data_IF_249308963692
#
_entry.id   IF_249308963692
#
_cell.length_a   1.000
_cell.length_b   1.000
_cell.length_c   1.000
_cell.angle_alpha   90.00
_cell.angle_beta   90.00
_cell.angle_gamma   90.00
#
_symmetry.space_group_name_H-M   'P 1'
#
loop_
_entity.id
_entity.type
_entity.pdbx_description
1 polymer ?
#
# COMPACT_ATOMS: atom_id res chain seq x y z
N UNK A 1 -27.30 14.75 -13.05
CA UNK A 1 -26.32 15.30 -13.90
C UNK A 1 -25.59 16.66 -13.25
N UNK A 2 -26.15 17.02 -12.14
CA UNK A 2 -25.48 18.14 -11.41
C UNK A 2 -25.46 18.35 -10.35
N UNK A 3 -23.87 17.32 -9.72
CA UNK A 3 -23.25 17.83 -8.42
C UNK A 3 -21.42 16.81 -8.59
N UNK A 4 -20.97 16.85 -10.31
CA UNK A 4 -19.85 17.06 -10.67
C UNK A 4 -18.40 18.04 -10.90
N UNK A 5 -19.64 19.34 -10.75
CA UNK A 5 -18.63 20.26 -11.21
C UNK A 5 -18.20 20.79 -9.65
N UNK A 6 -17.04 20.56 -8.76
CA UNK A 6 -16.46 21.24 -8.27
C UNK A 6 -15.44 20.67 -8.71
N UNK A 7 -14.51 20.95 -9.56
CA UNK A 7 -13.50 21.13 -10.59
C UNK A 7 -12.78 22.47 -9.92
N UNK A 8 -11.70 22.48 -8.97
CA UNK A 8 -11.05 23.41 -8.39
C UNK A 8 -10.27 24.21 -9.77
N UNK A 9 -10.60 25.77 -9.82
CA UNK A 9 -10.51 26.51 -11.09
C UNK A 9 -8.89 26.29 -10.97
N UNK A 10 -8.50 26.17 -9.67
CA UNK A 10 -6.77 26.94 -10.07
C UNK A 10 -5.36 25.92 -10.75
N UNK A 11 -4.73 26.56 -10.93
CA UNK A 11 -3.56 26.09 -11.64
C UNK A 11 -2.42 25.65 -10.32
N UNK A 12 -2.59 24.56 -10.66
CA UNK A 12 -1.17 23.93 -9.44
C UNK A 12 0.35 23.73 -9.65
N UNK A 13 1.35 24.00 -8.69
CA UNK A 13 2.38 23.64 -9.44
C UNK A 13 2.99 22.51 -8.16
N UNK A 14 3.80 21.71 -8.67
CA UNK A 14 5.24 20.98 -7.26
C UNK A 14 6.52 20.92 -8.45
N UNK A 15 7.09 20.40 -7.73
CA UNK A 15 8.61 19.76 -7.67
C UNK A 15 7.48 18.19 -7.86
N UNK A 16 8.25 17.29 -9.27
CA UNK A 16 7.48 15.94 -9.60
C UNK A 16 9.06 15.16 -9.05
N UNK A 17 10.10 15.51 -9.52
CA UNK A 17 11.35 14.72 -9.02
C UNK A 17 11.21 14.46 -6.99
N UNK A 18 11.88 13.70 -6.74
CA UNK A 18 12.71 13.32 -5.36
C UNK A 18 13.52 14.97 -5.10
N UNK A 19 13.15 14.61 -3.78
CA UNK A 19 14.11 15.81 -2.72
C UNK A 19 15.29 15.54 -2.65
N UNK A 20 15.93 16.83 -2.98
CA UNK A 20 17.12 17.03 -3.08
C UNK A 20 18.39 17.08 -4.55
N UNK A 21 19.44 17.35 -4.46
CA UNK A 21 20.00 17.55 -5.21
C UNK A 21 20.32 16.75 -6.48
N UNK A 22 19.97 16.63 -7.64
CA UNK A 22 20.73 15.99 -9.09
C UNK A 22 21.04 16.73 -9.99
N UNK A 23 21.15 15.33 -11.17
CA UNK A 23 21.06 16.48 -12.19
C UNK A 23 20.31 17.52 -13.26
N UNK A 24 18.70 16.51 -12.88
CA UNK A 24 18.20 17.50 -13.54
C UNK A 24 16.68 17.06 -12.15
N UNK A 25 16.10 18.48 -12.42
CA UNK A 25 15.04 18.47 -11.67
C UNK A 25 13.63 18.42 -11.98
N UNK A 26 12.34 18.24 -12.22
CA UNK A 26 10.96 18.43 -12.73
C UNK A 26 10.30 19.56 -12.18
N UNK A 27 9.73 20.20 -12.77
CA UNK A 27 8.47 21.18 -12.05
C UNK A 27 7.51 20.94 -12.79
N UNK A 28 5.96 20.60 -12.37
CA UNK A 28 4.85 20.01 -13.04
C UNK A 28 3.93 21.28 -12.99
N UNK A 29 2.93 21.93 -13.79
CA UNK A 29 2.42 22.89 -13.78
C UNK A 29 1.00 22.08 -14.34
N UNK A 30 -0.12 22.01 -13.37
CA UNK A 30 -1.70 21.60 -13.73
C UNK A 30 -2.67 22.32 -13.74
N UNK A 31 -3.44 22.54 -14.54
CA UNK A 31 -5.15 23.37 -14.42
C UNK A 31 -4.95 24.25 -16.04
N UNK A 32 -6.47 25.22 -15.75
CA UNK A 32 -6.54 25.78 -16.72
C UNK A 32 -5.84 27.02 -17.96
N UNK A 33 -4.66 27.48 -16.37
CA UNK A 33 -3.89 28.75 -17.09
C UNK A 33 -2.74 28.01 -16.87
N UNK A 34 -1.72 26.85 -16.80
CA UNK A 34 -1.05 25.83 -16.81
C UNK A 34 0.07 26.46 -18.34
N UNK A 35 -0.57 26.57 -19.19
CA UNK A 35 -0.06 26.87 -20.66
C UNK A 35 0.14 28.85 -20.58
N UNK A 36 -0.72 29.07 -20.43
CA UNK A 36 -0.51 30.85 -20.02
C UNK A 36 0.51 31.21 -19.11
N UNK A 37 0.83 30.83 -17.75
CA UNK A 37 1.20 30.97 -16.74
C UNK A 37 2.82 30.88 -17.61
N UNK A 38 3.34 29.25 -18.03
CA UNK A 38 4.49 28.95 -18.51
C UNK A 38 4.79 29.84 -19.56
N UNK A 39 3.72 30.50 -20.42
CA UNK A 39 4.26 31.04 -21.77
C UNK A 39 5.00 32.25 -21.39
N UNK A 40 4.45 32.98 -20.23
CA UNK A 40 4.95 33.97 -19.46
C UNK A 40 6.38 33.97 -19.77
N UNK A 41 6.88 33.23 -18.65
CA UNK A 41 8.22 32.78 -18.00
C UNK A 41 9.29 32.24 -19.03
N UNK A 42 8.72 31.06 -19.83
CA UNK A 42 9.51 30.23 -20.91
C UNK A 42 9.89 31.14 -22.48
N UNK A 43 11.15 31.25 -22.82
CA UNK A 43 11.30 31.67 -24.30
C UNK A 43 11.85 30.53 -24.65
N UNK A 44 11.27 30.05 -25.69
CA UNK A 44 11.96 28.87 -26.43
C UNK A 44 13.15 29.48 -27.53
N UNK A 45 13.49 28.51 -27.60
CA UNK A 45 15.19 28.66 -29.02
C UNK A 45 14.35 29.04 -30.04
N UNK A 46 13.60 28.49 -30.53
CA UNK A 46 13.16 28.45 -31.76
C UNK A 46 11.86 29.89 -31.98
N UNK A 47 11.48 30.51 -31.09
CA UNK A 47 10.66 31.93 -31.01
C UNK A 47 9.28 31.17 -30.41
N UNK A 48 8.97 30.39 -30.73
CA UNK A 48 7.35 29.85 -30.79
C UNK A 48 7.18 29.89 -29.35
N UNK A 49 5.90 30.52 -28.96
CA UNK A 49 5.44 29.81 -27.76
C UNK A 49 4.80 29.00 -27.36
N UNK A 50 4.68 28.60 -26.13
CA UNK A 50 3.75 27.35 -25.61
C UNK A 50 2.34 26.83 -26.17
N UNK A 51 1.81 28.25 -26.17
CA UNK A 51 0.53 28.09 -26.63
C UNK A 51 0.65 27.56 -28.42
N UNK A 52 1.38 27.93 -28.75
CA UNK A 52 1.16 27.35 -30.55
C UNK A 52 1.76 26.00 -30.56
N UNK A 53 2.43 25.40 -29.67
CA UNK A 53 2.88 23.86 -29.60
C UNK A 53 1.62 22.88 -29.68
N UNK A 54 2.02 21.85 -30.50
CA UNK A 54 1.27 20.71 -30.53
C UNK A 54 1.39 19.89 -28.95
N UNK A 55 0.46 19.33 -29.17
CA UNK A 55 0.39 18.16 -27.88
C UNK A 55 1.68 17.09 -28.04
N UNK A 56 2.21 16.91 -26.89
CA UNK A 56 3.01 15.93 -26.60
C UNK A 56 4.95 16.36 -26.67
N UNK A 57 5.06 17.50 -27.24
CA UNK A 57 5.59 18.36 -27.80
C UNK A 57 6.89 18.75 -26.13
N UNK A 58 8.02 18.69 -26.46
CA UNK A 58 8.81 18.94 -25.97
C UNK A 58 10.02 20.41 -26.63
N UNK A 59 10.74 21.09 -26.07
CA UNK A 59 11.50 21.70 -26.25
C UNK A 59 12.25 22.83 -26.00
N UNK A 60 13.41 22.89 -25.88
CA UNK A 60 14.51 23.25 -25.02
C UNK A 60 14.40 25.38 -25.39
N UNK A 61 14.57 25.74 -24.16
CA UNK A 61 14.62 27.15 -24.03
C UNK A 61 15.20 27.92 -22.93
N UNK A 62 14.94 29.08 -22.12
CA UNK A 62 14.79 29.62 -20.99
C UNK A 62 13.40 30.37 -20.15
N UNK A 63 13.62 30.09 -18.39
CA UNK A 63 13.19 30.57 -17.96
C UNK A 63 13.82 31.78 -17.53
N UNK A 64 13.18 32.33 -17.66
CA UNK A 64 13.42 34.31 -17.36
C UNK A 64 12.84 34.53 -16.27
N UNK A 65 13.60 35.99 -15.35
CA UNK A 65 13.04 36.79 -14.45
C UNK A 65 12.28 38.09 -15.14
N UNK A 66 11.15 38.42 -14.70
CA UNK A 66 10.72 39.63 -15.40
C UNK A 66 11.63 40.84 -15.73
N UNK A 67 12.55 40.76 -15.50
CA UNK A 67 13.65 41.79 -16.07
C UNK A 67 14.19 41.03 -17.27
N UNK A 68 14.06 40.32 -17.42
CA UNK A 68 14.66 39.44 -19.39
C UNK A 68 15.75 38.29 -18.55
N UNK A 69 16.42 38.79 -17.22
CA UNK A 69 17.58 38.09 -16.67
C UNK A 69 17.29 36.41 -16.64
N UNK A 70 18.24 35.50 -17.18
CA UNK A 70 17.81 34.13 -17.35
C UNK A 70 17.82 33.60 -15.84
N UNK A 71 16.85 32.53 -15.34
CA UNK A 71 16.93 31.75 -14.47
C UNK A 71 17.70 30.60 -14.54
N UNK A 72 17.32 30.13 -15.21
CA UNK A 72 18.00 28.70 -15.84
C UNK A 72 17.67 28.18 -17.59
N UNK A 73 18.54 27.55 -18.35
CA UNK A 73 18.10 26.69 -19.25
C UNK A 73 17.41 25.83 -18.94
N UNK A 74 16.09 25.51 -19.39
CA UNK A 74 15.08 24.55 -19.37
C UNK A 74 14.88 23.67 -20.81
N UNK A 75 14.22 21.94 -20.67
CA UNK A 75 13.26 21.69 -21.06
C UNK A 75 11.74 21.76 -21.20
N UNK A 76 10.73 22.13 -21.53
CA UNK A 76 9.64 22.21 -21.63
C UNK A 76 8.96 21.42 -22.11
N UNK A 77 8.29 20.24 -21.98
CA UNK A 77 7.26 19.69 -22.23
C UNK A 77 5.60 19.96 -22.24
N UNK A 78 4.83 20.15 -23.55
CA UNK A 78 3.23 20.33 -23.22
C UNK A 78 2.41 19.26 -23.23
N UNK A 79 1.87 18.90 -22.60
CA UNK A 79 0.37 18.50 -22.56
C UNK A 79 -0.81 19.09 -22.16
N UNK A 80 -1.54 18.70 -23.35
CA UNK A 80 -2.77 19.63 -23.51
C UNK A 80 -4.28 18.62 -23.32
N UNK A 81 -5.11 18.82 -22.48
CA UNK A 81 -5.90 18.59 -22.35
C UNK A 81 -7.15 17.95 -23.20
N UNK A 82 -7.64 17.08 -23.48
CA UNK A 82 -7.69 16.07 -22.33
C UNK A 82 -6.76 14.63 -21.73
N UNK A 83 -5.54 14.89 -22.90
CA UNK A 83 -4.18 13.98 -23.11
C UNK A 83 -3.47 14.08 -21.89
N UNK A 84 -3.50 14.55 -20.81
CA UNK A 84 -2.24 14.45 -20.14
C UNK A 84 -2.81 13.28 -19.11
N UNK A 85 -1.64 13.31 -17.69
CA UNK A 85 -1.73 12.84 -16.72
C UNK A 85 -3.40 13.00 -16.16
N UNK A 86 -3.25 14.58 -15.28
CA UNK A 86 -4.77 15.07 -14.61
C UNK A 86 -5.78 15.05 -15.52
N UNK A 87 -6.09 14.94 -16.92
CA UNK A 87 -6.88 15.06 -17.89
C UNK A 87 -6.92 16.73 -17.89
N UNK A 88 -5.77 17.71 -17.16
CA UNK A 88 -6.15 19.02 -17.70
C UNK A 88 -5.31 19.62 -18.41
N UNK A 89 -5.13 20.70 -19.28
CA UNK A 89 -3.64 20.89 -19.69
C UNK A 89 -2.12 21.13 -18.69
N UNK A 90 -1.20 20.76 -19.28
CA UNK A 90 -0.06 20.79 -18.05
C UNK A 90 1.11 20.75 -18.75
N UNK A 91 2.14 21.48 -18.26
CA UNK A 91 3.15 21.95 -18.68
C UNK A 91 4.57 21.15 -17.70
N UNK A 92 5.54 20.68 -18.11
CA UNK A 92 6.34 20.20 -17.33
C UNK A 92 7.85 21.02 -17.67
N UNK A 93 8.53 21.49 -16.53
CA UNK A 93 9.72 21.76 -17.00
C UNK A 93 11.30 21.19 -16.75
N UNK A 94 11.79 20.52 -17.37
CA UNK A 94 12.76 20.15 -16.67
C UNK A 94 14.05 21.11 -16.93
N UNK A 95 14.13 21.22 -15.44
CA UNK A 95 15.62 22.21 -14.82
C UNK A 95 16.69 21.16 -14.09
N UNK A 96 18.05 22.23 -14.74
CA UNK A 96 19.09 21.83 -13.40
C UNK A 96 18.40 21.25 -12.07
N UNK A 97 18.95 20.46 -11.43
CA UNK A 97 18.41 19.94 -10.00
C UNK A 97 18.78 20.16 -8.81
N UNK A 98 19.40 22.16 -9.21
CA UNK A 98 20.11 22.83 -7.97
C UNK A 98 19.08 23.18 -7.25
N UNK A 99 18.98 23.07 -5.62
CA UNK A 99 17.48 23.92 -4.61
C UNK A 99 17.39 25.11 -4.96
N UNK A 100 18.91 26.06 -5.54
CA UNK A 100 18.08 27.06 -5.55
C UNK A 100 17.28 27.34 -6.80
N UNK A 101 17.71 27.02 -7.80
CA UNK A 101 16.81 26.77 -9.11
C UNK A 101 15.18 26.66 -9.28
N UNK A 102 15.18 25.46 -8.32
CA UNK A 102 14.02 24.62 -7.90
C UNK A 102 12.82 25.41 -7.52
N UNK A 103 13.32 25.99 -5.95
CA UNK A 103 13.04 27.19 -5.41
C UNK A 103 12.90 28.14 -5.93
N UNK A 104 13.81 29.09 -6.78
CA UNK A 104 13.41 30.57 -7.99
C UNK A 104 12.11 30.08 -8.74
N UNK A 105 11.61 29.10 -9.16
CA UNK A 105 11.00 28.56 -10.26
C UNK A 105 9.72 28.40 -9.92
N UNK A 106 9.66 27.88 -8.64
CA UNK A 106 8.57 27.70 -7.87
C UNK A 106 7.79 29.13 -7.78
N UNK A 107 9.13 29.90 -6.49
CA UNK A 107 8.64 31.13 -6.55
C UNK A 107 8.17 31.78 -7.85
N UNK A 108 8.47 31.67 -8.99
CA UNK A 108 8.19 32.46 -10.14
C UNK A 108 6.72 31.68 -10.48
N UNK A 109 6.23 30.55 -10.62
CA UNK A 109 5.27 29.77 -10.65
C UNK A 109 4.04 30.48 -9.94
N UNK A 110 4.58 30.72 -8.44
CA UNK A 110 3.32 31.24 -7.72
C UNK A 110 3.15 32.40 -7.77
N UNK A 111 4.04 33.19 -7.75
CA UNK A 111 4.10 34.66 -8.13
C UNK A 111 3.37 35.14 -10.09
N UNK A 112 3.12 33.75 -10.33
CA UNK A 112 2.43 34.69 -11.44
C UNK A 112 1.34 33.71 -12.07
N UNK A 113 0.26 33.00 -10.68
CA UNK A 113 -0.84 32.51 -10.74
C UNK A 113 -1.21 30.96 -9.94
N UNK A 114 0.07 29.76 -10.23
CA UNK A 114 -0.06 29.25 -9.55
C UNK A 114 -0.07 28.94 -8.13
N UNK A 115 -1.04 27.91 -7.39
CA UNK A 115 -1.13 27.72 -6.43
C UNK A 115 -0.01 26.58 -5.78
N UNK A 116 0.50 26.18 -4.94
CA UNK A 116 1.33 24.97 -4.37
C UNK A 116 0.62 24.04 -4.37
N UNK A 117 0.81 22.54 -5.18
CA UNK A 117 -0.45 21.57 -4.85
C UNK A 117 -0.28 21.08 -3.01
N UNK A 118 -1.39 20.55 -3.18
CA UNK A 118 -1.41 19.27 -2.10
C UNK A 118 -0.82 18.26 -2.45
N UNK A 119 -0.89 17.24 -1.35
CA UNK A 119 -0.23 15.83 -1.16
C UNK A 119 -1.22 14.69 -2.30
N UNK A 120 -0.94 14.16 -3.34
CA UNK A 120 -1.31 13.51 -3.84
C UNK A 120 -2.57 14.37 -4.96
N UNK A 121 -2.30 15.83 -5.41
CA UNK A 121 -3.71 16.35 -6.14
C UNK A 121 -3.44 15.77 -7.33
N UNK A 122 -2.73 16.09 -7.91
CA UNK A 122 -2.12 15.57 -9.27
C UNK A 122 -2.84 14.11 -9.14
N UNK A 123 -2.84 13.31 -8.85
CA UNK A 123 -4.02 11.76 -8.69
C UNK A 123 -4.93 12.24 -8.21
N UNK A 124 -5.07 13.00 -7.54
CA UNK A 124 -6.78 13.48 -7.21
C UNK A 124 -7.41 13.82 -8.58
N UNK A 125 -7.10 14.96 -9.08
CA UNK A 125 -6.99 15.61 -10.61
C UNK A 125 -7.58 14.58 -11.60
N UNK A 126 -6.39 13.63 -11.62
CA UNK A 126 -6.48 12.31 -12.62
C UNK A 126 -7.95 11.86 -12.03
N UNK A 127 -7.80 11.42 -11.46
CA UNK A 127 -9.35 10.58 -10.83
C UNK A 127 -10.51 11.74 -10.64
N UNK A 128 -10.78 12.75 -10.69
CA UNK A 128 -12.28 13.37 -10.60
C UNK A 128 -12.33 13.42 -11.92
N UNK A 129 -11.27 13.94 -12.83
CA UNK A 129 -11.63 13.51 -14.78
C UNK A 129 -11.02 12.69 -15.12
N UNK A 130 -11.77 11.46 -14.44
CA UNK A 130 -12.02 10.37 -15.25
C UNK A 130 -10.44 9.50 -15.96
N UNK A 131 -9.90 10.03 -15.79
CA UNK A 131 -8.59 9.39 -16.34
C UNK A 131 -8.08 8.09 -15.40
N UNK A 132 -8.50 8.27 -14.15
CA UNK A 132 -8.10 7.04 -13.19
C UNK A 132 -9.32 6.21 -12.32
N UNK A 133 -9.47 5.41 -11.75
CA UNK A 133 -10.11 5.31 -11.07
C UNK A 133 -9.86 5.10 -9.84
N UNK A 134 -10.50 4.65 -8.81
CA UNK A 134 -9.77 5.08 -7.78
C UNK A 134 -8.59 3.83 -7.16
N UNK A 135 -8.87 2.59 -7.27
CA UNK A 135 -8.05 1.77 -7.34
C UNK A 135 -6.58 2.09 -7.85
N UNK A 136 -6.76 2.35 -9.13
CA UNK A 136 -5.83 2.71 -10.18
C UNK A 136 -5.04 4.27 -9.61
N UNK A 137 -5.99 5.13 -9.05
CA UNK A 137 -5.32 5.74 -7.94
C UNK A 137 -3.85 6.06 -7.40
N UNK A 138 -4.24 5.05 -6.53
CA UNK A 138 -3.71 4.30 -5.48
C UNK A 138 -2.40 3.03 -5.53
N UNK A 139 -2.72 2.49 -6.89
CA UNK A 139 -1.60 1.69 -7.48
C UNK A 139 -0.93 2.69 -7.99
N UNK A 140 -1.11 4.06 -8.13
CA UNK A 140 0.12 5.08 -8.54
C UNK A 140 1.29 4.91 -7.33
N UNK A 141 0.55 5.31 -6.05
CA UNK A 141 1.15 5.39 -4.87
C UNK A 141 2.13 3.80 -4.83
N UNK A 142 1.47 2.81 -4.95
CA UNK A 142 2.48 1.72 -4.34
C UNK A 142 3.40 1.39 -5.53
N UNK A 143 3.04 1.48 -6.84
CA UNK A 143 4.55 1.60 -8.05
C UNK A 143 5.31 2.62 -7.74
N UNK A 144 5.05 3.74 -7.27
CA UNK A 144 6.52 4.15 -6.77
C UNK A 144 7.00 4.27 -5.14
N UNK A 145 6.55 3.01 -4.35
CA UNK A 145 6.85 3.23 -3.33
C UNK A 145 7.13 1.45 -3.27
N UNK A 146 6.92 1.00 -4.35
CA UNK A 146 7.91 -0.55 -4.59
C UNK A 146 8.70 -1.45 -3.91
N UNK A 147 9.44 -1.78 -3.22
CA UNK A 147 10.96 -2.38 -2.96
C UNK A 147 11.09 -3.95 -3.21
N UNK A 148 10.26 -4.25 -4.26
CA UNK A 148 9.53 -5.71 -4.42
C UNK A 148 9.36 -5.67 -5.61
N UNK A 149 10.25 -6.82 -6.76
CA UNK A 149 9.20 -7.14 -7.89
C UNK A 149 8.17 -7.73 -7.65
N UNK A 150 7.79 -8.24 -6.97
CA UNK A 150 6.41 -9.00 -6.45
C UNK A 150 5.28 -7.63 -6.13
N UNK A 151 5.52 -6.70 -5.56
CA UNK A 151 4.99 -5.44 -4.79
C UNK A 151 4.79 -4.73 -6.35
N UNK A 152 5.86 -4.52 -6.85
CA UNK A 152 5.65 -3.85 -8.45
C UNK A 152 4.86 -4.24 -9.75
N UNK A 153 4.70 -6.00 -9.37
CA UNK A 153 4.02 -6.52 -10.42
C UNK A 153 2.63 -6.24 -9.92
N UNK A 154 2.52 -6.51 -8.72
CA UNK A 154 0.95 -6.24 -7.75
C UNK A 154 0.21 -4.95 -7.83
N UNK A 155 1.13 -3.68 -7.75
CA UNK A 155 0.78 -2.50 -8.31
C UNK A 155 0.99 -2.58 -9.92
N UNK A 156 1.51 -2.77 -10.75
CA UNK A 156 0.60 -2.54 -12.21
C UNK A 156 -0.11 -3.33 -12.35
N UNK A 157 -0.58 -4.83 -11.76
CA UNK A 157 -1.66 -5.26 -12.69
C UNK A 157 -2.93 -4.47 -11.28
N UNK A 158 -2.78 -3.65 -10.89
CA UNK A 158 -4.13 -2.71 -10.31
C UNK A 158 -4.22 -1.69 -11.23
N UNK A 159 -2.93 -0.84 -11.80
CA UNK A 159 -3.02 0.52 -12.18
C UNK A 159 -3.50 0.09 -13.59
N UNK A 160 -3.29 -0.99 -14.45
CA UNK A 160 -4.25 -1.89 -15.37
C UNK A 160 -5.47 -1.52 -16.01
N UNK A 161 -5.83 -1.57 -14.60
CA UNK A 161 -7.45 -1.99 -14.61
C UNK A 161 -8.32 -2.82 -14.38
N UNK A 162 -7.57 -4.07 -14.08
CA UNK A 162 -7.60 -5.55 -13.69
C UNK A 162 -9.07 -5.62 -12.61
N UNK A 163 -8.23 -4.64 -11.70
CA UNK A 163 -9.04 -4.98 -9.83
C UNK A 163 -10.43 -4.38 -10.48
N UNK A 164 -10.65 -2.80 -11.04
CA UNK A 164 -11.45 -2.02 -10.99
C UNK A 164 -12.57 -3.07 -11.62
N UNK A 165 -11.97 -3.72 -12.81
CA UNK A 165 -12.80 -4.49 -14.04
C UNK A 165 -13.23 -5.68 -13.33
N UNK A 166 -12.73 -6.59 -12.52
CA UNK A 166 -13.66 -8.13 -11.61
C UNK A 166 -14.47 -7.16 -10.66
N UNK A 167 -14.13 -6.15 -9.87
CA UNK A 167 -14.85 -5.74 -8.66
C UNK A 167 -16.02 -4.81 -9.47
N UNK A 168 -16.10 -4.19 -10.60
CA UNK A 168 -17.18 -3.96 -10.70
C UNK A 168 -18.09 -5.35 -11.48
N UNK A 169 -17.88 -6.67 -12.01
CA UNK A 169 -18.02 -7.48 -12.43
C UNK A 169 -18.53 -7.95 -11.42
N UNK A 170 -18.24 -8.09 -10.27
CA UNK A 170 -18.86 -8.84 -9.00
C UNK A 170 -20.02 -7.62 -8.96
N UNK A 171 -20.15 -6.23 -8.43
CA UNK A 171 -21.13 -5.08 -8.68
C UNK A 171 -22.47 -5.44 -9.44
N UNK A 172 -22.01 -5.88 -11.02
CA UNK A 172 -22.86 -6.03 -11.64
C UNK A 172 -23.63 -7.15 -11.95
N UNK A 173 -23.33 -8.61 -11.23
CA UNK A 173 -23.37 -9.38 -10.75
C UNK A 173 -24.77 -9.44 -9.68
N UNK A 174 -24.20 -8.69 -8.86
CA UNK A 174 -25.33 -8.17 -7.73
C UNK A 174 -26.16 -7.12 -7.72
N UNK A 175 -26.12 -6.45 -9.22
CA UNK A 175 -26.93 -5.49 -9.22
C UNK A 175 -28.13 -6.59 -10.64
N UNK A 176 -28.10 -7.35 -11.08
CA UNK A 176 -28.96 -8.35 -11.84
C UNK A 176 -29.14 -9.09 -10.69
N UNK A 177 -28.93 -9.43 -9.46
CA UNK A 177 -29.52 -10.19 -8.24
C UNK A 177 -31.03 -8.98 -7.74
N UNK A 178 -30.25 -7.66 -7.70
CA UNK A 178 -31.29 -7.18 -7.05
C UNK A 178 -32.27 -7.10 -8.27
N UNK A 179 -31.93 -6.76 -9.06
CA UNK A 179 -33.53 -6.89 -10.80
C UNK A 179 -34.59 -8.09 -10.62
N UNK A 180 -33.46 -8.97 -10.36
CA UNK A 180 -34.09 -10.43 -9.95
C UNK A 180 -35.38 -10.50 -8.74
N UNK A 181 -34.67 -10.34 -7.31
CA UNK A 181 -35.60 -9.35 -6.47
C UNK A 181 -36.80 -8.53 -6.49
N UNK A 182 -36.57 -7.56 -7.37
CA UNK A 182 -37.78 -6.71 -7.68
C UNK A 182 -38.65 -7.18 -8.33
N UNK A 183 -38.00 -8.07 -9.58
CA UNK A 183 -38.82 -8.61 -10.03
C UNK A 183 -40.06 -10.06 -8.98
N UNK A 184 -39.58 -10.21 -8.52
CA UNK A 184 -40.29 -11.22 -7.47
C UNK A 184 -41.24 -10.68 -6.55
N UNK A 185 -41.32 -9.28 -6.25
CA UNK A 185 -41.83 -8.54 -5.67
C UNK A 185 -42.73 -8.18 -6.36
N UNK A 186 -42.89 -7.42 -7.33
CA UNK A 186 -43.78 -6.85 -8.49
C UNK A 186 -45.29 -7.80 -8.94
N UNK A 187 -44.42 -9.01 -8.85
CA UNK A 187 -45.38 -10.18 -9.28
C UNK A 187 -45.70 -11.47 -8.27
N UNK A 188 -45.69 -10.79 -7.42
CA UNK A 188 -46.09 -12.24 -6.17
C UNK A 188 -47.29 -12.17 -5.58
N UNK A 189 -48.17 -11.24 -6.56
CA UNK A 189 -49.65 -11.47 -6.78
C UNK A 189 -50.36 -12.17 -7.97
N UNK A 190 -49.29 -12.06 -8.75
CA UNK A 190 -49.27 -12.96 -10.39
C UNK A 190 -49.27 -14.38 -10.12
N UNK A 191 -50.04 -15.29 -10.01
CA UNK A 191 -49.52 -17.03 -10.17
C UNK A 191 -48.78 -17.23 -11.38
N UNK A 192 -47.27 -17.08 -10.85
CA UNK A 192 -46.31 -17.02 -12.05
C UNK A 192 -45.00 -17.18 -10.97
N UNK A 193 -44.28 -18.89 -11.57
CA UNK A 193 -43.19 -18.96 -10.50
C UNK A 193 -41.70 -18.28 -11.60
N UNK A 194 -42.06 -16.58 -10.74
CA UNK A 194 -40.77 -15.64 -10.72
C UNK A 194 -39.62 -16.24 -10.14
N UNK A 195 -38.35 -16.91 -10.58
CA UNK A 195 -37.05 -17.07 -10.43
C UNK A 195 -37.19 -17.94 -8.92
N UNK A 196 -36.60 -19.12 -9.77
CA UNK A 196 -37.14 -20.39 -8.52
C UNK A 196 -35.62 -19.49 -7.42
N UNK A 197 -36.36 -19.99 -6.05
CA UNK A 197 -35.35 -19.18 -5.14
C UNK A 197 -34.20 -19.69 -4.55
N UNK A 198 -34.10 -21.28 -5.14
CA UNK A 198 -33.03 -21.75 -5.33
C UNK A 198 -32.11 -21.14 -6.30
N UNK A 199 -32.52 -20.71 -7.51
CA UNK A 199 -31.17 -20.20 -8.10
C UNK A 199 -30.61 -18.42 -7.71
N UNK A 200 -31.61 -18.17 -6.83
CA UNK A 200 -31.34 -16.90 -6.09
C UNK A 200 -29.79 -17.14 -4.82
N UNK A 201 -30.33 -18.16 -4.03
CA UNK A 201 -29.52 -18.55 -3.28
C UNK A 201 -28.51 -19.22 -3.79
N UNK A 202 -28.44 -19.76 -5.06
CA UNK A 202 -26.99 -19.97 -5.79
C UNK A 202 -26.06 -18.84 -6.01
N UNK A 203 -27.02 -18.27 -6.80
CA UNK A 203 -26.12 -17.29 -7.30
C UNK A 203 -25.13 -16.10 -5.97
N UNK A 204 -26.39 -16.23 -4.95
CA UNK A 204 -25.84 -15.09 -3.78
C UNK A 204 -25.07 -16.33 -3.26
N UNK A 205 -24.61 -17.67 -2.57
CA UNK A 205 -23.90 -18.21 -2.47
C UNK A 205 -22.77 -18.53 -3.09
N UNK A 206 -22.47 -18.44 -4.42
CA UNK A 206 -21.37 -18.20 -5.60
C UNK A 206 -20.79 -17.24 -5.31
N UNK A 207 -21.23 -15.97 -5.22
CA UNK A 207 -21.16 -14.53 -5.48
C UNK A 207 -20.32 -14.35 -3.55
N UNK A 208 -20.76 -14.71 -2.97
CA UNK A 208 -20.19 -15.06 -1.25
C UNK A 208 -18.63 -15.48 -1.37
N UNK A 209 -18.93 -16.74 -1.64
CA UNK A 209 -17.90 -17.67 -2.01
C UNK A 209 -16.55 -17.10 -3.02
N UNK A 210 -16.90 -16.40 -3.68
CA UNK A 210 -15.57 -15.68 -4.85
C UNK A 210 -15.47 -14.34 -3.52
N UNK A 211 -16.09 -13.52 -2.94
CA UNK A 211 -16.14 -12.64 -1.83
C UNK A 211 -14.99 -12.86 -0.69
N UNK A 212 -15.59 -14.23 -0.51
CA UNK A 212 -14.69 -14.65 0.64
C UNK A 212 -13.12 -15.32 0.65
N UNK A 213 -12.90 -16.07 -1.23
CA UNK A 213 -11.77 -16.20 -1.73
C UNK A 213 -10.50 -14.87 -1.62
N UNK A 214 -11.44 -13.77 -1.95
CA UNK A 214 -10.83 -12.74 -1.82
C UNK A 214 -10.40 -11.79 -0.61
N UNK A 215 -11.17 -11.94 0.32
CA UNK A 215 -10.37 -11.85 1.23
C UNK A 215 -9.07 -12.44 1.63
N UNK A 216 -9.57 -13.95 1.47
CA UNK A 216 -7.90 -14.34 2.29
C UNK A 216 -7.01 -14.93 1.46
N UNK A 217 -7.29 -13.83 0.58
CA UNK A 217 -5.90 -13.39 -0.51
C UNK A 217 -5.02 -12.02 0.75
N UNK A 218 -5.81 -11.35 1.00
CA UNK A 218 -5.20 -10.10 1.85
C UNK A 218 -3.81 -10.30 2.37
N UNK A 219 -3.70 -11.02 3.32
CA UNK A 219 -2.89 -11.47 4.18
C UNK A 219 -1.39 -11.36 3.57
N UNK A 220 -1.44 -12.57 2.33
CA UNK A 220 -0.18 -12.67 1.60
C UNK A 220 0.22 -11.36 0.37
N UNK A 221 -1.07 -10.45 0.08
CA UNK A 221 -1.18 -9.61 -0.54
C UNK A 221 -0.53 -8.28 0.00
N UNK A 222 -0.95 -8.20 1.18
CA UNK A 222 -0.71 -7.26 1.94
C UNK A 222 1.18 -7.35 2.44
N UNK A 223 1.66 -8.81 2.78
CA UNK A 223 2.94 -9.27 3.26
C UNK A 223 3.99 -8.97 1.89
N UNK A 224 3.08 -8.78 0.66
CA UNK A 224 3.69 -8.49 -0.77
C UNK A 224 4.19 -6.97 -0.75
N UNK A 225 3.07 -5.73 -0.89
CA UNK A 225 3.04 -4.35 -0.80
C UNK A 225 3.58 -4.30 0.29
N UNK A 226 3.38 -4.11 1.70
CA UNK A 226 4.19 -3.41 2.58
C UNK A 226 5.62 -4.44 3.32
N UNK A 227 5.48 -5.74 3.02
CA UNK A 227 6.42 -6.72 3.73
C UNK A 227 6.03 -7.60 4.61
N UNK A 228 6.58 -8.45 5.08
CA UNK A 228 6.73 -8.98 6.01
C UNK A 228 7.03 -8.68 7.53
N UNK A 229 6.10 -7.87 8.21
CA UNK A 229 6.50 -7.60 9.81
C UNK A 229 6.89 -8.93 10.49
N UNK A 230 8.45 -8.52 11.01
CA UNK A 230 9.21 -9.68 11.78
C UNK A 230 9.90 -8.93 13.25
N UNK A 231 9.05 -9.72 14.31
CA UNK A 231 9.33 -9.02 15.80
C UNK A 231 10.79 -10.27 15.88
N UNK A 232 11.70 -9.91 16.18
CA UNK A 232 13.20 -10.48 16.75
C UNK A 232 12.78 -10.37 18.46
N UNK A 233 12.66 -10.64 18.88
CA UNK A 233 12.05 -11.23 20.92
C UNK A 233 13.29 -11.97 21.46
N UNK A 234 13.51 -12.15 22.84
CA UNK A 234 14.68 -12.63 23.79
C UNK A 234 15.21 -12.27 24.74
N UNK A 235 15.51 -12.93 25.57
CA UNK A 235 16.19 -12.22 26.79
C UNK A 235 17.63 -11.37 26.26
N UNK A 236 18.09 -10.93 27.31
CA UNK A 236 19.09 -10.08 26.85
C UNK A 236 20.12 -11.11 26.75
N UNK A 237 21.20 -11.01 26.08
CA UNK A 237 22.72 -11.51 25.61
C UNK A 237 21.89 -13.04 25.10
N UNK A 238 20.71 -13.12 24.42
CA UNK A 238 20.28 -14.16 23.79
C UNK A 238 21.01 -14.21 22.18
N UNK A 239 21.79 -13.09 22.09
CA UNK A 239 22.01 -12.64 20.73
C UNK A 239 21.27 -12.54 19.11
N UNK A 240 20.21 -11.36 19.88
CA UNK A 240 19.36 -10.97 18.78
C UNK A 240 20.41 -9.59 17.77
N UNK A 241 21.32 -9.33 18.44
CA UNK A 241 21.94 -8.41 17.43
C UNK A 241 22.73 -8.87 16.46
N UNK A 242 23.24 -9.92 16.75
CA UNK A 242 24.58 -10.56 16.29
C UNK A 242 23.38 -11.36 15.32
N UNK A 243 22.34 -12.09 15.62
CA UNK A 243 21.35 -12.61 13.98
C UNK A 243 20.74 -11.60 13.67
N UNK A 244 20.15 -10.61 13.82
CA UNK A 244 20.37 -9.45 12.71
C UNK A 244 21.32 -8.65 12.10
N UNK A 245 22.72 -8.65 12.34
CA UNK A 245 23.41 -8.47 11.26
C UNK A 245 24.11 -9.64 10.33
N UNK A 246 23.69 -10.65 11.09
CA UNK A 246 23.97 -12.21 10.26
C UNK A 246 22.97 -11.85 9.09
N UNK A 247 21.57 -11.64 8.94
CA UNK A 247 20.91 -11.68 8.63
C UNK A 247 20.47 -10.54 7.45
N UNK A 248 20.85 -9.54 8.00
CA UNK A 248 21.05 -8.03 7.20
C UNK A 248 22.67 -8.13 6.10
N UNK A 249 23.73 -8.80 6.38
CA UNK A 249 24.87 -8.88 6.07
C UNK A 249 25.05 -8.51 4.33
N UNK A 250 24.50 -9.20 3.18
CA UNK A 250 24.18 -9.32 1.92
C UNK A 250 23.12 -8.69 1.80
N UNK A 251 22.10 -8.82 2.36
CA UNK A 251 20.56 -8.92 1.67
C UNK A 251 20.02 -7.47 2.44
N UNK A 252 20.93 -6.61 2.83
CA UNK A 252 19.83 -5.30 2.87
C UNK A 252 19.34 -4.83 2.12
N UNK A 253 18.15 -4.33 2.38
CA UNK A 253 17.24 -3.41 1.24
C UNK A 253 18.33 -2.26 1.64
N UNK A 254 18.46 -1.48 0.51
CA UNK A 254 18.67 -0.01 0.72
C UNK A 254 17.56 0.72 0.82
N UNK A 255 17.96 1.48 2.19
CA UNK A 255 16.58 1.82 2.73
C UNK A 255 17.07 3.81 1.77
N UNK A 256 16.28 4.34 1.51
CA UNK A 256 16.78 5.56 0.82
C UNK A 256 16.64 6.56 2.05
N UNK A 257 17.82 7.33 2.48
CA UNK A 257 17.90 8.58 3.76
C UNK A 257 17.19 9.62 3.33
N UNK A 258 16.06 10.10 3.03
CA UNK A 258 15.44 11.08 2.08
C UNK A 258 14.91 11.53 3.44
N UNK A 259 15.45 12.39 4.12
CA UNK A 259 14.99 13.42 4.73
C UNK A 259 13.47 13.52 4.65
N UNK A 260 12.08 13.38 5.38
CA UNK A 260 11.15 13.85 5.32
C UNK A 260 10.12 12.49 4.89
N UNK A 261 10.03 11.82 4.20
CA UNK A 261 9.38 10.11 3.96
C UNK A 261 9.83 9.19 4.66
N UNK A 262 9.61 8.93 6.31
CA UNK A 262 9.35 8.06 6.61
C UNK A 262 9.04 8.67 8.65
N UNK A 263 8.08 9.15 8.70
CA UNK A 263 8.01 9.94 10.22
C UNK A 263 8.35 8.95 11.61
N UNK A 264 8.33 7.66 10.89
CA UNK A 264 8.27 6.59 11.74
C UNK A 264 10.01 5.34 11.59
N UNK A 265 10.06 5.62 13.12
CA UNK A 265 11.58 4.38 13.13
C UNK A 265 12.10 3.77 12.11
N UNK A 266 13.69 4.35 11.78
CA UNK A 266 14.42 3.58 10.83
C UNK A 266 14.50 1.86 11.32
N UNK A 267 13.65 1.11 10.47
CA UNK A 267 13.14 -0.25 10.68
C UNK A 267 14.10 -0.78 9.31
N UNK A 268 15.26 -1.28 9.93
CA UNK A 268 16.00 -2.50 9.62
C UNK A 268 14.89 -3.34 8.56
N UNK A 269 15.38 -3.64 7.06
CA UNK A 269 14.97 -4.48 6.01
C UNK A 269 15.19 -5.27 5.66
N UNK A 270 15.38 -6.54 5.03
CA UNK A 270 15.89 -7.68 4.24
C UNK A 270 15.26 -7.98 3.31
N UNK A 271 15.94 -8.74 2.17
CA UNK A 271 14.74 -8.67 0.91
C UNK A 271 15.40 -10.50 0.94
N UNK A 272 14.42 -11.27 1.22
CA UNK A 272 14.64 -12.85 0.92
C UNK A 272 13.55 -13.43 -0.25
N UNK A 273 14.06 -14.35 -1.30
CA UNK A 273 13.21 -14.86 -2.20
C UNK A 273 12.61 -14.01 -2.99
N UNK A 274 12.72 -12.78 -3.10
CA UNK A 274 12.14 -11.44 -3.54
C UNK A 274 10.99 -10.70 -2.65
N UNK A 275 10.40 -10.99 -1.71
CA UNK A 275 9.66 -10.50 -0.34
C UNK A 275 10.36 -9.78 -0.12
N UNK A 276 9.89 -8.33 0.59
CA UNK A 276 10.34 -7.75 1.72
C UNK A 276 10.12 -8.03 3.58
N UNK A 277 11.15 -8.57 4.18
CA UNK A 277 10.66 -8.43 5.70
C UNK A 277 11.30 -7.18 6.29
N UNK A 278 10.35 -6.57 7.07
CA UNK A 278 10.81 -5.46 7.56
C UNK A 278 10.69 -5.58 9.69
N UNK A 279 11.99 -5.62 9.64
CA UNK A 279 12.65 -6.21 11.11
C UNK A 279 11.93 -4.80 12.09
N UNK A 280 10.71 -5.00 13.23
CA UNK A 280 10.24 -4.52 14.06
C UNK A 280 11.01 -3.95 15.29
N UNK A 281 11.20 -2.84 15.57
CA UNK A 281 11.84 -2.59 16.77
C UNK A 281 13.45 -3.14 17.14
N UNK A 282 14.38 -3.00 15.63
CA UNK A 282 16.05 -2.98 15.87
C UNK A 282 16.40 -1.84 16.69
N UNK A 283 16.13 -0.71 17.12
CA UNK A 283 16.19 0.29 17.55
C UNK A 283 16.74 -0.36 19.45
N UNK A 284 16.01 -1.14 19.71
CA UNK A 284 16.20 -2.24 21.44
C UNK A 284 17.01 -3.07 20.86
N UNK A 285 17.10 -3.83 20.02
CA UNK A 285 18.22 -4.27 19.18
C UNK A 285 19.73 -4.08 19.58
N UNK A 286 19.46 -2.64 18.99
CA UNK A 286 21.22 -2.21 18.72
C UNK A 286 21.47 -1.31 19.72
N UNK A 287 20.67 -0.71 21.06
CA UNK A 287 20.62 0.18 22.75
C UNK A 287 21.48 -0.65 23.45
N UNK A 288 21.59 -2.33 23.17
CA UNK A 288 21.39 -2.82 24.65
C UNK A 288 23.30 -2.85 25.31
N UNK A 289 24.07 -1.74 25.10
CA UNK A 289 25.03 -1.14 26.43
C UNK A 289 24.67 -0.80 27.31
N UNK A 290 23.48 -0.02 27.34
CA UNK A 290 23.13 0.75 28.82
C UNK A 290 21.85 0.18 29.17
N UNK A 291 22.08 0.21 30.24
CA UNK A 291 20.83 -0.42 31.66
C UNK A 291 19.73 0.51 31.54
N UNK A 292 18.76 -0.30 30.67
CA UNK A 292 17.16 0.19 30.96
C UNK A 292 16.21 -1.87 30.82
N UNK A 293 16.26 -2.35 31.72
CA UNK A 293 15.96 -3.60 31.64
C UNK A 293 14.38 -3.81 31.83
N UNK A 294 13.32 -2.45 32.04
CA UNK A 294 11.60 -2.74 31.83
C UNK A 294 11.48 -2.01 30.57
N UNK A 295 12.23 -1.06 30.15
CA UNK A 295 11.99 -0.67 28.82
C UNK A 295 11.75 -1.87 27.55
N UNK A 296 12.70 -2.74 27.86
CA UNK A 296 12.91 -4.21 26.87
C UNK A 296 11.97 -4.87 27.18
N UNK A 297 10.84 -5.13 27.68
CA UNK A 297 10.02 -6.03 27.91
C UNK A 297 8.73 -5.16 27.38
N UNK A 298 8.34 -4.33 27.83
CA UNK A 298 7.32 -3.26 27.03
C UNK A 298 7.29 -3.08 25.61
N UNK A 299 8.53 -2.99 25.64
CA UNK A 299 8.80 -2.76 23.76
C UNK A 299 8.59 -3.74 22.76
N UNK A 300 9.26 -5.44 22.91
CA UNK A 300 9.22 -6.62 23.12
C UNK A 300 7.74 -6.89 22.73
N UNK A 301 6.54 -6.77 23.71
CA UNK A 301 5.52 -6.74 23.34
C UNK A 301 4.70 -6.14 22.27
N UNK A 302 4.91 -4.81 22.30
CA UNK A 302 4.64 -3.79 21.26
C UNK A 302 5.03 -4.30 19.83
N UNK A 303 6.57 -4.97 19.69
CA UNK A 303 6.81 -5.52 18.72
C UNK A 303 5.99 -6.73 18.16
N UNK A 304 5.54 -7.85 19.43
CA UNK A 304 4.73 -8.78 19.05
C UNK A 304 3.43 -8.34 18.32
N UNK A 305 2.90 -7.24 18.90
CA UNK A 305 1.82 -6.97 18.23
C UNK A 305 1.69 -6.30 17.14
N UNK A 306 2.59 -6.00 16.47
CA UNK A 306 2.79 -5.69 15.12
C UNK A 306 3.38 -6.84 13.98
N UNK A 307 3.99 -7.60 14.61
CA UNK A 307 4.61 -8.88 13.79
C UNK A 307 3.51 -9.53 13.28
N UNK A 308 3.94 -9.92 12.07
CA UNK A 308 3.63 -11.34 11.47
C UNK A 308 4.22 -12.52 11.86
N UNK A 309 5.65 -12.55 11.65
CA UNK A 309 6.34 -13.72 12.21
C UNK A 309 6.94 -13.28 13.78
N UNK A 310 7.02 -14.36 14.45
CA UNK A 310 8.21 -14.14 15.35
C UNK A 310 9.03 -14.56 15.60
N UNK A 311 10.31 -13.50 15.71
CA UNK A 311 11.51 -14.94 16.07
C UNK A 311 11.86 -14.40 17.55
N UNK A 312 11.80 -15.85 18.25
CA UNK A 312 12.24 -16.03 19.95
C UNK A 312 13.17 -16.70 19.69
N UNK A 313 14.45 -15.76 20.41
CA UNK A 313 15.90 -16.05 20.14
C UNK A 313 16.04 -16.21 21.46
N UNK A 314 16.90 -17.62 21.69
CA UNK A 314 17.76 -18.57 23.14
C UNK A 314 18.38 -18.13 23.07
N UNK A 315 19.33 -18.46 24.17
CA UNK A 315 21.08 -18.41 24.26
C UNK A 315 20.99 -20.37 24.98
N UNK A 316 21.54 -20.94 23.47
CA UNK A 316 21.16 -22.86 24.11
C UNK A 316 22.37 -23.36 25.23
N UNK A 317 22.87 -22.52 25.48
CA UNK A 317 23.59 -22.58 26.76
C UNK A 317 22.83 -22.61 27.84
N UNK A 318 21.64 -21.91 28.55
CA UNK A 318 21.10 -21.43 29.37
C UNK A 318 19.73 -21.88 29.42
N UNK A 319 18.82 -23.12 28.58
CA UNK A 319 17.79 -23.05 28.22
C UNK A 319 16.65 -23.68 29.79
N UNK A 320 17.93 -24.19 30.99
CA UNK A 320 17.34 -24.50 32.13
C UNK A 320 16.98 -23.75 33.21
N UNK A 321 17.96 -21.99 32.74
CA UNK A 321 17.34 -21.03 33.31
C UNK A 321 16.36 -19.74 32.28
N UNK A 322 15.33 -20.34 31.77
CA UNK A 322 14.28 -19.50 31.46
C UNK A 322 13.28 -19.24 32.37
N UNK A 323 13.30 -17.90 32.46
CA UNK A 323 12.24 -17.60 32.88
C UNK A 323 10.71 -18.04 32.21
N UNK A 324 10.06 -19.20 33.36
CA UNK A 324 8.65 -19.49 32.55
C UNK A 324 7.46 -18.50 32.51
N UNK A 325 7.86 -17.52 33.62
CA UNK A 325 6.22 -16.79 33.48
C UNK A 325 6.47 -15.35 32.26
N UNK A 326 7.88 -15.51 31.99
CA UNK A 326 8.48 -14.38 30.84
C UNK A 326 7.87 -15.21 29.46
N UNK A 327 8.31 -16.43 29.37
CA UNK A 327 7.57 -17.48 28.36
C UNK A 327 6.62 -17.11 27.79
N UNK A 328 5.72 -17.62 29.24
CA UNK A 328 4.22 -17.73 29.41
C UNK A 328 3.65 -16.11 28.47
N UNK A 329 4.22 -15.15 29.24
CA UNK A 329 3.82 -13.58 28.66
C UNK A 329 3.98 -13.83 27.03
N UNK A 330 5.12 -14.15 26.19
CA UNK A 330 5.43 -14.01 25.55
C UNK A 330 4.40 -14.66 24.01
N UNK A 331 3.98 -16.30 24.77
CA UNK A 331 3.45 -16.94 24.48
C UNK A 331 1.69 -16.30 24.14
N UNK A 332 1.32 -15.94 25.02
CA UNK A 332 -0.06 -15.12 25.29
C UNK A 332 0.06 -14.04 24.15
N UNK A 333 1.03 -13.47 24.12
CA UNK A 333 0.97 -12.30 23.79
C UNK A 333 1.02 -12.40 22.24
N UNK A 334 2.12 -13.46 21.69
CA UNK A 334 2.12 -14.20 20.36
C UNK A 334 0.54 -14.21 19.55
N UNK A 335 0.10 -15.29 20.74
CA UNK A 335 -1.27 -15.29 19.92
C UNK A 335 -1.40 -16.42 19.03
N UNK A 336 -2.03 -16.07 17.74
CA UNK A 336 -2.05 -17.09 16.52
C UNK A 336 -1.04 -16.93 15.93
N UNK A 337 -0.11 -15.49 16.19
CA UNK A 337 0.86 -15.02 15.31
C UNK A 337 2.14 -16.28 14.97
N UNK A 338 2.62 -16.88 14.09
CA UNK A 338 3.59 -18.09 13.95
C UNK A 338 4.87 -17.58 15.29
N UNK A 339 5.45 -17.94 15.96
CA UNK A 339 6.27 -18.22 16.54
C UNK A 339 7.50 -19.35 15.83
N UNK A 340 8.85 -18.70 15.67
CA UNK A 340 10.02 -19.75 14.97
C UNK A 340 10.97 -19.65 16.62
N UNK A 341 11.25 -20.46 17.15
CA UNK A 341 12.12 -20.80 18.02
C UNK A 341 13.50 -20.52 17.99
N UNK A 342 14.21 -19.75 17.93
CA UNK A 342 15.79 -20.25 18.11
C UNK A 342 16.50 -20.16 19.15
N UNK A 343 17.50 -21.71 18.90
CA UNK A 343 18.36 -21.75 19.66
C UNK A 343 19.70 -21.05 18.75
N UNK A 344 20.27 -20.01 19.64
CA UNK A 344 21.39 -19.61 18.96
C UNK A 344 22.55 -20.26 19.99
N UNK A 345 23.93 -19.76 19.33
CA UNK A 345 25.37 -20.50 19.92
C UNK A 345 25.33 -21.54 20.18
N UNK A 346 24.92 -22.60 18.82
CA UNK A 346 24.60 -24.04 19.07
C UNK A 346 25.54 -24.58 18.93
N UNK A 347 26.96 -23.95 18.49
CA UNK A 347 28.42 -24.17 18.81
C UNK A 347 28.85 -23.84 19.66
N UNK A 348 28.40 -23.89 20.62
CA UNK A 348 29.05 -23.57 22.09
C UNK A 348 28.05 -24.51 23.23
N UNK A 349 27.29 -24.81 22.56
CA UNK A 349 26.07 -26.24 23.63
C UNK A 349 25.49 -27.26 22.17
N UNK A 350 25.68 -28.70 22.51
CA UNK A 350 24.07 -29.03 22.02
C UNK A 350 23.24 -28.78 22.88
N UNK A 351 21.94 -28.06 22.44
CA UNK A 351 20.69 -27.99 22.71
C UNK A 351 19.92 -29.00 23.62
N UNK A 352 19.99 -29.19 25.00
CA UNK A 352 19.35 -30.21 25.42
C UNK A 352 18.00 -30.09 25.23
N UNK A 353 17.26 -30.69 24.34
CA UNK A 353 15.87 -30.27 24.43
C UNK A 353 14.80 -30.78 25.36
N UNK A 354 15.29 -31.70 25.99
CA UNK A 354 14.67 -31.85 27.54
C UNK A 354 14.58 -30.83 28.89
N UNK A 355 15.19 -29.34 28.36
CA UNK A 355 15.68 -28.76 29.55
C UNK A 355 14.58 -27.18 28.92
N UNK A 356 13.74 -27.59 27.57
CA UNK A 356 12.99 -26.22 27.06
C UNK A 356 11.39 -26.64 28.05
N UNK A 357 10.43 -26.03 28.57
CA UNK A 357 9.25 -25.60 28.86
C UNK A 357 8.47 -26.40 27.47
N UNK A 358 7.68 -27.13 28.16
CA UNK A 358 6.43 -27.89 27.15
C UNK A 358 5.58 -26.51 26.48
N UNK A 359 5.43 -25.86 26.73
CA UNK A 359 4.58 -25.08 25.50
C UNK A 359 6.03 -24.59 24.72
N UNK A 360 7.02 -24.85 24.62
CA UNK A 360 8.24 -23.98 23.89
C UNK A 360 8.66 -25.73 22.85
N UNK A 361 8.31 -26.71 23.35
CA UNK A 361 8.56 -28.34 22.74
C UNK A 361 7.55 -28.19 21.80
N UNK A 362 6.55 -27.74 21.29
CA UNK A 362 5.66 -27.91 20.06
C UNK A 362 5.77 -26.92 19.11
N UNK A 363 7.08 -25.72 19.66
CA UNK A 363 7.20 -24.99 18.57
C UNK A 363 8.09 -25.48 17.47
N UNK A 364 8.03 -25.06 16.25
CA UNK A 364 8.85 -25.14 14.90
C UNK A 364 10.21 -24.19 15.57
N UNK A 365 11.32 -24.46 15.71
CA UNK A 365 12.79 -24.74 15.92
C UNK A 365 13.95 -24.65 14.84
N UNK A 366 14.23 -24.04 15.21
CA UNK A 366 15.65 -23.85 14.48
C UNK A 366 17.21 -24.13 15.55
N UNK A 367 18.45 -24.31 15.52
CA UNK A 367 19.30 -23.97 15.79
C UNK A 367 20.47 -23.57 15.04
N UNK A 368 21.13 -22.61 15.67
CA UNK A 368 21.79 -21.75 14.79
C UNK A 368 22.92 -21.15 15.68
N UNK A 369 24.46 -21.04 14.99
CA UNK A 369 25.22 -20.25 15.22
C UNK A 369 25.38 -18.66 14.59
N UNK A 370 24.89 -18.07 14.76
CA UNK A 370 24.59 -16.74 14.68
C UNK A 370 25.83 -15.81 14.07
N UNK A 371 26.62 -15.76 15.21
CA UNK A 371 27.86 -15.31 14.81
C UNK A 371 28.78 -15.75 13.75
N UNK A 372 29.05 -17.21 13.22
CA UNK A 372 29.64 -17.93 12.47
C UNK A 372 28.63 -17.91 11.14
N UNK A 373 27.50 -17.24 11.25
CA UNK A 373 26.55 -17.42 9.86
C UNK A 373 25.43 -18.94 9.75
N UNK A 374 26.03 -19.96 10.37
CA UNK A 374 25.74 -21.61 10.43
C UNK A 374 23.82 -20.99 10.98
N UNK A 375 23.40 -22.19 9.67
CA UNK A 375 21.81 -21.81 10.05
C UNK A 375 20.54 -20.82 9.77
N UNK A 376 21.44 -19.76 9.46
CA UNK A 376 20.93 -18.45 8.54
C UNK A 376 20.35 -18.84 7.25
N UNK A 377 20.93 -19.68 6.50
CA UNK A 377 20.13 -20.11 5.13
C UNK A 377 18.73 -20.91 5.57
N UNK A 378 18.65 -21.53 6.52
CA UNK A 378 17.66 -22.39 6.60
C UNK A 378 16.34 -21.38 7.37
N UNK A 379 17.09 -20.57 8.50
CA UNK A 379 16.08 -19.49 8.73
C UNK A 379 15.28 -18.77 7.68
N UNK A 380 16.04 -18.19 6.69
CA UNK A 380 15.80 -17.46 5.33
C UNK A 380 14.30 -18.72 4.97
N UNK A 381 14.84 -19.91 4.57
CA UNK A 381 14.00 -21.01 4.34
C UNK A 381 12.94 -20.89 5.10
N UNK A 382 12.75 -20.60 6.32
CA UNK A 382 11.81 -21.03 7.28
C UNK A 382 10.74 -19.42 7.34
N UNK A 383 11.35 -18.39 6.85
CA UNK A 383 10.78 -17.13 6.85
C UNK A 383 10.06 -17.02 5.41
N UNK A 384 10.78 -17.51 4.42
CA UNK A 384 10.32 -17.60 3.44
C UNK A 384 8.84 -18.93 3.42
N UNK A 385 8.44 -19.71 3.97
CA UNK A 385 7.76 -21.17 4.04
C UNK A 385 6.41 -20.28 5.14
N UNK A 386 6.39 -19.70 6.09
CA UNK A 386 5.90 -18.82 7.08
C UNK A 386 5.49 -17.63 6.34
N UNK A 387 5.63 -17.01 5.64
CA UNK A 387 4.99 -15.79 4.63
C UNK A 387 4.21 -16.20 3.89
N UNK A 388 3.93 -17.37 3.67
CA UNK A 388 3.14 -17.97 2.80
C UNK A 388 2.25 -16.90 1.39
N UNK A 389 3.05 -16.94 0.39
CA UNK A 389 3.10 -16.07 -0.49
C UNK A 389 1.90 -16.87 -1.30
N UNK A 390 1.50 -15.79 -2.05
CA UNK A 390 0.39 -16.52 -3.66
C UNK A 390 1.23 -17.53 -4.61
N UNK A 391 0.91 -18.62 -4.50
CA UNK A 391 1.29 -18.90 -6.06
C UNK A 391 1.02 -18.84 -7.10
N UNK A 392 1.32 -18.00 -8.23
CA UNK A 392 0.86 -18.23 -9.44
C UNK A 392 -0.29 -17.93 -10.06
N UNK A 393 -1.18 -17.52 -9.59
CA UNK A 393 -2.32 -17.12 -9.51
C UNK A 393 -2.30 -15.70 -10.50
N UNK A 394 -3.39 -15.19 -11.55
CA UNK A 394 -3.35 -14.71 -12.38
C UNK A 394 -4.70 -14.33 -11.77
N UNK A 395 -5.45 -14.54 -10.49
CA UNK A 395 -6.10 -14.19 -9.69
C UNK A 395 -5.89 -13.12 -9.18
N UNK A 396 -7.20 -11.84 -8.76
CA UNK A 396 -7.17 -10.80 -8.20
C UNK A 396 -6.78 -10.70 -6.71
N UNK A 397 -5.17 -10.51 -6.26
CA UNK A 397 -4.95 -10.64 -4.61
C UNK A 397 -5.17 -8.98 -3.89
N UNK A 398 -5.74 -9.24 -3.42
CA UNK A 398 -6.26 -8.17 -2.35
C UNK A 398 -5.08 -7.72 -1.41
N UNK A 399 -4.34 -6.25 -1.32
CA UNK A 399 -3.16 -5.87 -0.76
C UNK A 399 -3.72 -4.80 -0.04
N UNK A 400 -4.34 -3.97 -0.31
CA UNK A 400 -5.49 -2.78 0.28
C UNK A 400 -6.32 -3.10 1.53
N UNK A 401 -5.79 -2.90 3.19
CA UNK A 401 -6.80 -2.56 4.25
C UNK A 401 -8.17 -2.58 3.90
N UNK A 402 -7.77 -1.26 3.32
CA UNK A 402 -9.64 -0.81 2.51
C UNK A 402 -10.36 -1.36 1.53
N UNK A 403 -9.90 -1.88 1.07
CA UNK A 403 -10.01 -3.30 -0.01
C UNK A 403 -10.74 -4.18 0.66
N UNK A 404 -9.84 -4.65 2.02
CA UNK A 404 -10.20 -6.21 2.86
C UNK A 404 -11.68 -5.63 3.55
N UNK A 405 -11.44 -4.28 3.92
CA UNK A 405 -12.74 -3.91 5.12
C UNK A 405 -13.95 -4.08 4.18
N UNK A 406 -13.87 -3.00 2.84
CA UNK A 406 -14.94 -3.12 2.30
C UNK A 406 -15.48 -4.36 1.57
N UNK A 407 -14.98 -5.44 1.44
CA UNK A 407 -14.91 -7.01 1.12
C UNK A 407 -15.51 -7.31 2.34
N UNK A 408 -15.11 -7.26 3.47
CA UNK A 408 -15.72 -8.02 5.05
C UNK A 408 -17.28 -7.25 5.16
N UNK A 409 -17.27 -5.97 4.54
CA UNK A 409 -18.94 -5.24 4.54
C UNK A 409 -19.53 -6.11 3.84
N UNK A 410 -19.34 -6.08 2.45
CA UNK A 410 -20.12 -6.80 1.40
C UNK A 410 -20.27 -8.40 2.00
N UNK A 411 -19.57 -9.00 2.58
CA UNK A 411 -19.36 -10.33 2.76
C UNK A 411 -20.46 -10.21 4.04
N UNK A 412 -20.60 -9.87 5.01
CA UNK A 412 -21.25 -9.74 5.67
C UNK A 412 -22.86 -9.49 5.54
N UNK A 413 -23.34 -8.48 4.50
CA UNK A 413 -24.33 -7.61 4.08
C UNK A 413 -25.00 -9.14 2.97
N UNK A 414 -24.22 -9.79 1.91
CA UNK A 414 -24.68 -10.92 1.63
C UNK A 414 -24.92 -12.05 2.17
N UNK A 415 -24.09 -12.41 3.43
CA UNK A 415 -24.22 -13.50 4.12
C UNK A 415 -25.92 -13.37 5.09
N UNK A 416 -26.30 -12.24 5.08
CA UNK A 416 -27.81 -12.06 5.59
C UNK A 416 -28.58 -11.83 4.70
N UNK A 417 -28.44 -11.64 3.50
CA UNK A 417 -29.16 -11.96 2.16
C UNK A 417 -29.52 -13.44 1.95
N UNK A 418 -28.23 -14.42 1.79
CA UNK A 418 -28.57 -15.61 1.81
C UNK A 418 -29.19 -16.28 2.80
N UNK A 419 -28.93 -15.89 4.22
CA UNK A 419 -30.02 -16.47 5.25
C UNK A 419 -31.28 -16.28 5.09
N UNK A 420 -31.78 -14.66 4.61
CA UNK A 420 -32.81 -14.29 4.70
C UNK A 420 -33.49 -14.69 3.47
N UNK A 421 -33.15 -15.16 2.26
CA UNK A 421 -33.80 -16.41 1.33
C UNK A 421 -34.22 -17.72 2.27
N UNK A 422 -33.17 -18.49 2.80
CA UNK A 422 -33.52 -19.83 3.32
C UNK A 422 -34.42 -19.68 4.14
N UNK A 423 -34.46 -18.76 5.04
CA UNK A 423 -35.68 -18.25 6.28
C UNK A 423 -37.07 -17.92 5.37
N UNK A 424 -37.02 -17.93 4.58
CA UNK A 424 -38.12 -17.44 4.07
C UNK A 424 -38.87 -16.27 3.96
N UNK A 425 -37.64 -15.04 4.23
CA UNK A 425 -38.06 -13.89 4.25
C UNK A 425 -38.58 -13.14 2.82
N UNK A 426 -39.69 -12.10 2.88
CA UNK A 426 -39.88 -10.94 1.56
C UNK A 426 -38.90 -10.52 1.03
N UNK A 427 -38.52 -10.37 -0.19
CA UNK A 427 -38.02 -9.69 -0.81
C UNK A 427 -37.45 -8.58 -0.66
N UNK A 428 -38.44 -7.60 0.05
CA UNK A 428 -38.51 -6.31 0.25
C UNK A 428 -37.42 -5.73 1.26
N UNK A 429 -37.32 -7.24 2.16
CA UNK A 429 -36.63 -6.74 3.57
C UNK A 429 -35.03 -7.84 3.11
N UNK A 430 -34.82 -8.02 2.27
CA UNK A 430 -33.38 -8.03 1.41
C UNK A 430 -32.98 -7.23 0.68
N UNK A 431 -33.88 -6.07 -0.14
CA UNK A 431 -32.88 -5.46 -1.24
C UNK A 431 -32.12 -4.40 0.10
N UNK A 432 -31.98 -3.91 0.77
CA UNK A 432 -31.43 -2.94 1.55
C UNK A 432 -30.23 -3.72 1.80
N UNK A 433 -29.64 -4.83 1.98
CA UNK A 433 -28.64 -5.50 2.29
C UNK A 433 -27.90 -5.47 1.45
N UNK A 434 -28.96 -6.28 0.34
CA UNK A 434 -28.40 -6.32 -1.30
C UNK A 434 -27.29 -4.91 -1.78
N UNK A 435 -28.17 -3.71 -1.52
CA UNK A 435 -27.67 -2.48 -1.83
C UNK A 435 -26.43 -2.44 -1.35
N UNK A 436 -26.53 -2.19 0.18
CA UNK A 436 -25.00 -2.01 1.22
C UNK A 436 -23.99 -3.00 0.32
N UNK A 437 -24.27 -4.38 0.15
CA UNK A 437 -23.35 -5.25 -0.33
C UNK A 437 -22.50 -4.44 -1.54
N UNK A 438 -23.73 -3.82 -2.98
CA UNK A 438 -22.87 -3.59 -3.85
C UNK A 438 -22.20 -2.27 -3.26
N UNK A 439 -23.01 -1.37 -2.50
CA UNK A 439 -22.45 0.05 -2.14
C UNK A 439 -20.81 -0.35 -1.58
N UNK A 440 -20.59 -1.43 -0.91
CA UNK A 440 -18.94 -1.70 -0.17
C UNK A 440 -18.69 -2.08 -1.50
N UNK A 441 -18.85 -2.84 -2.50
CA UNK A 441 -18.09 -3.29 -3.88
C UNK A 441 -17.65 -1.95 -4.40
N UNK A 442 -18.07 -1.36 -4.64
CA UNK A 442 -18.10 -0.09 -5.69
C UNK A 442 -17.36 0.83 -5.19
N UNK A 443 -17.39 1.29 -3.57
CA UNK A 443 -16.29 2.07 -3.05
C UNK A 443 -15.03 1.73 -3.04
N UNK A 444 -14.55 0.44 -3.19
CA UNK A 444 -13.43 0.20 -4.25
C UNK A 444 -12.97 0.51 -5.11
N UNK A 445 -13.79 0.43 -6.49
CA UNK A 445 -13.29 1.25 -7.91
C UNK A 445 -13.77 2.57 -8.05
N UNK A 446 -13.91 2.97 -6.49
CA UNK A 446 -14.63 4.60 -6.84
C UNK A 446 -16.19 4.52 -7.98
N UNK A 447 -16.65 3.74 -8.69
CA UNK A 447 -18.05 4.18 -9.02
C UNK A 447 -18.95 4.82 -8.06
N UNK A 448 -18.78 4.04 -6.91
CA UNK A 448 -19.73 5.60 -6.45
C UNK A 448 -17.97 5.98 -5.08
N UNK A 449 -18.51 7.28 -5.33
CA UNK A 449 -17.80 8.26 -4.60
C UNK A 449 -18.24 7.84 -2.96
N UNK A 450 -17.06 7.31 -2.10
CA UNK A 450 -17.79 7.83 -0.58
C UNK A 450 -17.18 9.16 -0.24
N UNK A 451 -17.01 9.46 1.41
CA UNK A 451 -17.29 11.00 1.57
C UNK A 451 -16.13 11.55 0.96
N UNK A 452 -16.13 12.64 0.59
CA UNK A 452 -14.87 13.90 1.00
C UNK A 452 -13.65 13.70 1.53
N UNK A 453 -13.56 13.22 2.87
CA UNK A 453 -12.92 12.72 4.13
C UNK A 453 -12.06 11.21 3.53
N UNK A 454 -13.06 10.40 2.46
CA UNK A 454 -12.35 9.12 2.33
C UNK A 454 -11.15 9.62 1.13
N UNK A 455 -11.64 10.36 -0.14
CA UNK A 455 -10.62 10.58 -0.85
C UNK A 455 -9.21 11.76 -0.66
N UNK A 456 -9.81 12.93 0.53
CA UNK A 456 -8.99 13.37 1.39
C UNK A 456 -7.90 12.41 2.12
N UNK A 457 -8.13 10.70 2.97
CA UNK A 457 -7.31 10.78 3.34
C UNK A 457 -6.58 9.49 2.66
N UNK A 458 -6.86 9.11 1.56
CA UNK A 458 -6.41 8.40 0.39
C UNK A 458 -5.32 8.85 -0.02
N UNK A 459 -5.25 10.46 -0.55
CA UNK A 459 -4.21 11.18 -1.43
C UNK A 459 -3.46 11.77 -0.34
N UNK A 460 -3.99 12.41 0.90
CA UNK A 460 -2.64 12.77 1.98
C UNK A 460 -1.77 11.99 2.31
N UNK A 461 -1.93 10.32 1.84
CA UNK A 461 -0.58 9.90 2.05
C UNK A 461 -0.04 9.44 0.53
N UNK A 462 -0.45 10.78 -0.27
CA UNK A 462 1.19 10.45 -1.66
C UNK A 462 1.97 11.50 -1.16
N UNK A 463 2.78 11.62 -2.23
CA UNK A 463 4.03 12.67 -2.31
C UNK A 463 3.59 14.13 -3.02
N UNK A 464 4.08 14.97 -2.67
CA UNK A 464 3.62 16.27 -3.37
C UNK A 464 4.37 16.14 -4.47
N UNK A 465 3.53 16.77 -5.73
CA UNK A 465 4.14 16.31 -7.09
C UNK A 465 3.49 15.05 -7.67
N UNK A 466 3.07 14.59 -7.20
CA UNK A 466 2.30 13.26 -7.23
C UNK A 466 1.13 12.59 -6.43
#
# INVERSE_FOLDING_TARGET
MDSLHLVNQDTICAIATPAGEGGLAVLRVSGPEAISIVDRLFRSVGGKQLHEWPAYRSGYGSVRYEGGEVLDDVVATLFRSPHSFTGEDTVELACHGSLYIQEQLLRLLIGNGCRMAEPGEFSKRAFLNGRLDLSQAEAVADIISARSAQALRLARKQADGSYSAAFNALADKLIELTALLELELDFSEEDVEFADRSTLIELCSSTLQRIEQLITTYSAGNAVKEGVAVAIVGPANAGKSTLLNALLGRDRAIVSDTAGTTRDTVEDSLRIGGILFRLVDTAGIRSTEDKIEQIGIERSFAAISEANIILYVLDGRYLSQLDREETNRLCRAAGETPVLLLLNKSDLATPAEDLLPEELRSMKRICLAAKKGEGIELLKQELLQLAQLPEGSNDIIVSNTRHYQALLNAAEALRRVVQGLEDGISSDFLSPDLRACIDSIEEISGRRIGSDTVLHHIFSHFCIGK
#
